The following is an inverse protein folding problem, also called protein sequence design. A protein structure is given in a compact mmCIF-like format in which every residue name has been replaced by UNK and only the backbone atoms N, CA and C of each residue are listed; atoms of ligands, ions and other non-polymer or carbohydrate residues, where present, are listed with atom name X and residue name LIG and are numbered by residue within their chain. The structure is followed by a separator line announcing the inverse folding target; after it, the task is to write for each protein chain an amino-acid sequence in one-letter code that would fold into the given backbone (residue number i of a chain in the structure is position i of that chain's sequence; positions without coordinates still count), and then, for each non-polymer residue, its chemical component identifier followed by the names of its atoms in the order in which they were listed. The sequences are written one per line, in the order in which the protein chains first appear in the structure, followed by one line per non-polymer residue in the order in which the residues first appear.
data_IF_448355463620
#
_entry.id   IF_448355463620
#
_cell.length_a   1.000
_cell.length_b   1.000
_cell.length_c   1.000
_cell.angle_alpha   90.00
_cell.angle_beta   90.00
_cell.angle_gamma   90.00
#
_symmetry.space_group_name_H-M   'P 1'
#
loop_
_entity.id
_entity.type
_entity.pdbx_description
1 polymer ?
#
# COMPACT_ATOMS: atom_id res chain seq x y z
N UNK A 1 -36.39 -30.40 14.04
CA UNK A 1 -34.45 -30.22 13.78
C UNK A 1 -33.78 -30.76 14.21
N UNK A 2 -32.64 -31.93 14.14
CA UNK A 2 -32.29 -32.72 15.01
C UNK A 2 -31.20 -31.51 15.60
N UNK A 3 -30.54 -32.44 16.82
CA UNK A 3 -29.80 -31.67 17.99
C UNK A 3 -28.53 -31.55 16.87
N UNK A 4 -28.15 -32.34 15.60
CA UNK A 4 -26.69 -31.68 15.08
C UNK A 4 -26.84 -30.61 13.99
N UNK A 5 -28.14 -30.32 13.53
CA UNK A 5 -28.45 -29.48 12.90
C UNK A 5 -28.17 -28.03 13.87
N UNK A 6 -28.69 -27.98 15.17
CA UNK A 6 -28.47 -27.44 15.94
C UNK A 6 -27.03 -26.61 16.19
N UNK A 7 -26.44 -27.51 16.45
CA UNK A 7 -25.00 -27.30 16.60
C UNK A 7 -24.01 -26.82 15.11
N UNK A 8 -24.30 -27.47 14.29
CA UNK A 8 -23.91 -26.33 12.65
C UNK A 8 -24.39 -25.48 12.75
N UNK A 9 -25.25 -24.77 13.28
CA UNK A 9 -26.43 -23.76 12.89
C UNK A 9 -25.59 -22.82 13.84
N UNK A 10 -25.02 -23.24 14.51
CA UNK A 10 -24.44 -22.11 16.31
C UNK A 10 -23.31 -22.12 15.81
N UNK A 11 -22.81 -23.27 15.07
CA UNK A 11 -21.30 -23.05 15.09
C UNK A 11 -21.07 -22.33 14.00
N UNK A 12 -21.81 -22.08 12.81
CA UNK A 12 -21.54 -21.40 11.63
C UNK A 12 -22.03 -19.68 12.37
N UNK A 13 -22.92 -19.67 12.88
CA UNK A 13 -23.51 -18.20 13.80
C UNK A 13 -22.13 -17.92 14.39
N UNK A 14 -21.66 -18.64 15.18
CA UNK A 14 -20.39 -17.99 16.19
C UNK A 14 -19.17 -17.82 15.37
N UNK A 15 -18.57 -18.97 13.89
CA UNK A 15 -18.05 -18.21 13.28
C UNK A 15 -18.03 -17.28 12.56
N UNK A 16 -19.55 -16.52 12.07
CA UNK A 16 -19.78 -14.83 11.69
C UNK A 16 -19.59 -14.12 12.70
N UNK A 17 -19.70 -14.40 14.11
CA UNK A 17 -19.64 -13.51 14.48
C UNK A 17 -17.92 -13.52 14.98
N UNK A 18 -17.18 -13.93 15.16
CA UNK A 18 -15.72 -14.43 15.10
C UNK A 18 -15.32 -13.25 14.24
N UNK A 19 -15.78 -13.85 12.99
CA UNK A 19 -15.10 -12.99 11.61
C UNK A 19 -15.50 -11.17 11.70
N UNK A 20 -16.97 -11.10 11.95
CA UNK A 20 -17.02 -9.78 12.11
C UNK A 20 -16.09 -8.76 13.11
N UNK A 21 -16.43 -9.79 13.96
CA UNK A 21 -15.46 -8.95 15.39
C UNK A 21 -13.80 -8.92 15.12
N UNK A 22 -13.41 -9.72 14.53
CA UNK A 22 -11.50 -9.14 14.14
C UNK A 22 -11.69 -8.52 12.72
N UNK A 23 -12.69 -8.68 12.62
CA UNK A 23 -12.41 -7.31 10.80
C UNK A 23 -12.13 -6.09 11.64
N UNK A 24 -12.59 -5.47 12.25
CA UNK A 24 -11.37 -4.02 12.40
C UNK A 24 -10.55 -4.26 13.14
N UNK A 25 -9.94 -5.24 13.99
CA UNK A 25 -9.03 -5.66 14.88
C UNK A 25 -7.60 -5.87 13.78
N UNK A 26 -8.27 -6.69 12.92
CA UNK A 26 -7.16 -6.55 11.68
C UNK A 26 -6.75 -6.04 10.72
N UNK A 27 -7.70 -5.02 10.66
CA UNK A 27 -7.66 -3.73 10.11
C UNK A 27 -6.94 -2.85 10.43
N UNK A 28 -6.79 -2.84 11.87
CA UNK A 28 -6.22 -1.67 12.76
C UNK A 28 -4.40 -2.15 12.81
N UNK A 29 -4.37 -3.10 12.88
CA UNK A 29 -3.57 -3.93 12.97
C UNK A 29 -2.25 -4.18 11.73
N UNK A 30 -3.13 -3.99 10.57
CA UNK A 30 -2.68 -4.03 8.96
C UNK A 30 -2.45 -2.33 8.88
N UNK A 31 -2.92 -1.20 9.31
CA UNK A 31 -2.74 -0.10 9.40
C UNK A 31 -1.43 0.21 9.80
N UNK A 32 -1.02 -0.07 11.04
CA UNK A 32 -0.09 -0.29 11.60
C UNK A 32 1.21 -0.51 11.15
N UNK A 33 1.46 -1.87 10.85
CA UNK A 33 2.41 -2.54 9.76
C UNK A 33 2.42 -2.05 8.45
N UNK A 34 1.64 -1.39 8.14
CA UNK A 34 1.60 -0.83 6.59
C UNK A 34 2.62 0.56 6.98
N UNK A 35 2.01 1.52 7.97
CA UNK A 35 2.90 2.55 8.37
C UNK A 35 4.10 2.45 8.67
N UNK A 36 4.36 1.09 9.82
CA UNK A 36 5.59 0.73 9.89
C UNK A 36 6.50 -0.16 8.87
N UNK A 37 5.65 0.13 7.60
CA UNK A 37 6.71 -0.25 6.17
C UNK A 37 6.90 -1.72 6.42
N UNK A 38 6.30 -3.00 7.05
CA UNK A 38 6.70 -3.95 7.27
C UNK A 38 5.60 -4.77 6.34
N UNK A 39 5.08 -4.12 5.17
CA UNK A 39 3.70 -5.04 4.35
C UNK A 39 4.23 -6.56 4.02
N UNK A 40 4.06 -7.24 4.58
CA UNK A 40 4.48 -9.16 4.59
C UNK A 40 3.22 -9.88 5.51
N UNK A 41 1.89 -9.42 5.86
CA UNK A 41 1.56 -10.28 6.74
C UNK A 41 1.16 -12.04 5.86
N UNK A 42 1.17 -12.85 6.31
CA UNK A 42 1.15 -13.96 6.02
C UNK A 42 -0.65 -14.57 5.06
N UNK A 43 -1.47 -13.54 5.27
CA UNK A 43 -2.63 -13.21 4.66
C UNK A 43 -2.92 -12.48 3.95
N UNK A 44 -1.77 -11.89 3.10
CA UNK A 44 -1.65 -11.16 2.04
C UNK A 44 -2.26 -11.78 0.97
N UNK A 45 -1.86 -12.67 0.83
CA UNK A 45 -1.96 -13.64 -0.90
C UNK A 45 -3.58 -14.16 -0.68
N UNK A 46 -3.81 -14.29 0.48
CA UNK A 46 -5.50 -15.23 0.27
C UNK A 46 -6.53 -13.90 0.24
N UNK A 47 -6.71 -12.55 0.67
CA UNK A 47 -6.98 -11.36 0.08
C UNK A 47 -7.46 -10.51 -1.23
N UNK A 48 -5.96 -10.81 -2.16
CA UNK A 48 -5.64 -10.50 -3.57
C UNK A 48 -6.36 -10.89 -4.47
N UNK A 49 -7.03 -12.20 -4.32
CA UNK A 49 -7.70 -12.79 -5.04
C UNK A 49 -9.29 -12.36 -5.18
N UNK A 50 -9.47 -12.45 -4.03
CA UNK A 50 -10.60 -11.50 -3.59
C UNK A 50 -11.38 -10.68 -3.66
N UNK A 51 -10.08 -9.70 -3.73
CA UNK A 51 -9.75 -8.24 -3.50
C UNK A 51 -10.48 -7.67 -5.56
N UNK A 52 -9.58 -8.85 -6.20
CA UNK A 52 -10.18 -8.59 -7.67
C UNK A 52 -11.57 -8.63 -7.91
N UNK A 53 -12.61 -9.48 -7.02
CA UNK A 53 -13.95 -9.31 -7.33
C UNK A 53 -14.97 -8.40 -6.83
N UNK A 54 -14.06 -7.28 -6.03
CA UNK A 54 -14.85 -6.29 -5.54
C UNK A 54 -14.01 -5.18 -5.43
N UNK A 55 -12.81 -4.63 -5.86
CA UNK A 55 -12.20 -3.69 -6.23
C UNK A 55 -10.97 -4.41 -7.56
N UNK A 56 -12.10 -4.12 -8.31
CA UNK A 56 -10.53 -4.54 -9.78
C UNK A 56 -9.58 -3.48 -9.83
N UNK A 57 -10.18 -2.38 -9.62
CA UNK A 57 -9.06 -1.08 -10.22
C UNK A 57 -8.06 -0.66 -9.40
N UNK A 58 -7.86 -1.78 -8.21
CA UNK A 58 -6.74 -1.51 -7.04
C UNK A 58 -5.37 -1.89 -7.59
N UNK A 59 -4.85 -2.50 -8.74
CA UNK A 59 -3.67 -2.86 -9.52
C UNK A 59 -3.58 -1.53 -10.05
N UNK A 60 -4.84 -1.35 -11.30
CA UNK A 60 -4.36 -0.09 -12.15
C UNK A 60 -4.49 1.16 -11.59
N UNK A 61 -4.20 1.41 -9.95
CA UNK A 61 -4.86 2.64 -8.90
C UNK A 61 -2.86 2.41 -8.52
N UNK A 62 -2.40 1.66 -8.50
CA UNK A 62 -1.08 1.27 -7.92
C UNK A 62 -0.27 1.49 -9.11
N UNK A 63 -0.38 0.59 -10.60
CA UNK A 63 0.57 1.22 -11.82
C UNK A 63 0.15 2.75 -12.23
N UNK A 64 -0.85 3.28 -12.41
CA UNK A 64 -1.09 4.76 -11.76
C UNK A 64 -0.19 5.68 -10.79
N UNK A 65 -0.06 4.90 -9.62
CA UNK A 65 0.92 5.72 -8.57
C UNK A 65 2.17 5.93 -9.17
N UNK A 66 2.82 4.50 -9.67
CA UNK A 66 4.18 4.55 -10.09
C UNK A 66 4.61 5.12 -10.84
N UNK A 67 3.64 5.36 -12.24
CA UNK A 67 3.85 6.16 -13.27
C UNK A 67 4.12 7.40 -13.10
N UNK A 68 3.40 8.18 -11.68
CA UNK A 68 2.72 9.45 -11.25
C UNK A 68 4.52 10.09 -10.49
N UNK A 69 5.77 8.98 -10.01
CA UNK A 69 6.26 9.01 -9.27
C UNK A 69 7.41 9.44 -9.88
N UNK A 70 7.62 11.09 -9.95
CA UNK A 70 8.31 11.22 -10.68
C UNK A 70 9.47 11.03 -9.28
N UNK A 71 10.61 10.30 -10.01
CA UNK A 71 11.93 10.60 -9.43
C UNK A 71 12.60 11.38 -8.70
N UNK A 72 13.04 11.97 -7.59
CA UNK A 72 14.19 13.20 -7.53
C UNK A 72 15.27 12.92 -8.05
N UNK A 73 15.45 14.34 -8.63
CA UNK A 73 16.79 14.48 -9.36
C UNK A 73 17.85 13.33 -8.68
N UNK A 74 18.70 12.72 -8.92
CA UNK A 74 19.59 12.20 -9.12
C UNK A 74 20.48 12.81 -7.85
N UNK A 75 20.97 12.08 -7.06
CA UNK A 75 22.05 12.46 -5.73
C UNK A 75 23.12 14.19 -6.40
N UNK A 76 23.05 14.82 -5.92
CA UNK A 76 24.24 15.77 -6.88
C UNK A 76 25.56 15.12 -6.50
N UNK A 77 26.77 14.49 -7.37
CA UNK A 77 27.67 14.33 -7.44
C UNK A 77 28.94 15.28 -7.25
N UNK A 78 29.84 14.52 -6.12
CA UNK A 78 30.91 16.27 -6.00
C UNK A 78 31.52 16.12 -7.71
N UNK A 79 31.35 17.86 -7.59
CA UNK A 79 31.64 18.26 -8.83
C UNK A 79 30.24 19.16 -9.58
N UNK A 80 29.28 18.40 -9.47
CA UNK A 80 27.71 19.03 -10.24
C UNK A 80 27.89 20.68 -9.86
N UNK A 81 26.71 20.62 -10.99
CA UNK A 81 27.14 22.74 -11.34
C UNK A 81 25.85 22.92 -10.11
N UNK A 82 25.43 22.77 -9.50
CA UNK A 82 25.32 23.04 -7.93
C UNK A 82 26.09 23.66 -6.91
N UNK A 83 25.59 24.64 -6.94
CA UNK A 83 26.42 25.39 -5.47
C UNK A 83 25.76 25.51 -4.16
N UNK A 84 26.05 25.29 -3.01
CA UNK A 84 25.47 25.11 -1.86
C UNK A 84 25.65 26.19 -1.41
N UNK A 85 24.59 27.40 -1.01
CA UNK A 85 24.72 28.88 -0.59
C UNK A 85 23.85 29.14 1.13
N UNK A 86 24.21 29.44 1.51
CA UNK A 86 23.55 29.26 2.93
C UNK A 86 22.93 28.05 3.39
N UNK A 87 23.39 26.90 3.35
CA UNK A 87 22.81 25.66 3.76
C UNK A 87 22.17 25.25 2.64
N UNK A 88 21.67 25.81 1.59
CA UNK A 88 20.83 25.77 0.84
C UNK A 88 21.18 25.14 -0.27
N UNK A 89 21.11 23.98 -1.39
CA UNK A 89 21.48 23.48 -3.02
C UNK A 89 21.13 24.39 -3.44
N UNK A 90 21.38 25.22 -4.80
CA UNK A 90 20.96 25.73 -5.49
C UNK A 90 21.41 25.44 -7.03
N UNK A 91 20.70 25.02 -7.93
CA UNK A 91 20.81 24.53 -8.98
C UNK A 91 20.50 25.52 -10.17
N UNK A 92 20.93 25.55 -11.20
CA UNK A 92 20.51 26.47 -12.42
C UNK A 92 20.26 25.40 -13.19
N UNK A 93 18.85 25.49 -13.86
CA UNK A 93 18.47 24.96 -15.12
C UNK A 93 18.83 26.16 -15.95
N UNK A 94 20.02 25.71 -17.10
CA UNK A 94 19.86 26.35 -18.03
C UNK A 94 18.94 25.54 -19.56
N UNK A 95 18.08 26.62 -20.17
CA UNK A 95 16.87 26.55 -20.23
C UNK A 95 17.31 25.72 -21.97
N UNK A 96 18.89 24.84 -22.14
CA UNK A 96 19.35 24.73 -23.61
C UNK A 96 18.97 22.88 -23.52
N UNK A 97 18.21 22.50 -22.45
CA UNK A 97 17.59 20.93 -22.75
C UNK A 97 16.49 20.86 -23.56
N UNK A 98 15.19 22.12 -23.75
CA UNK A 98 14.04 21.75 -24.12
C UNK A 98 13.74 21.52 -25.97
N UNK A 99 14.85 22.03 -26.62
CA UNK A 99 15.01 21.65 -28.09
C UNK A 99 16.45 20.91 -28.45
N UNK A 100 15.95 19.64 -28.33
CA UNK A 100 16.89 18.63 -29.16
C UNK A 100 16.03 17.10 -28.90
#
# INVERSE_FOLDING_TARGET
MDAIGWVVLVAVAVTTIVLVALAPRLKREQLRKQLDGTTGGSLAGVGSGFDSVWRPSAEDAHADWEASVEMPAPAPIPGDKGRIQDGRLVIRVDDDAASA
#
